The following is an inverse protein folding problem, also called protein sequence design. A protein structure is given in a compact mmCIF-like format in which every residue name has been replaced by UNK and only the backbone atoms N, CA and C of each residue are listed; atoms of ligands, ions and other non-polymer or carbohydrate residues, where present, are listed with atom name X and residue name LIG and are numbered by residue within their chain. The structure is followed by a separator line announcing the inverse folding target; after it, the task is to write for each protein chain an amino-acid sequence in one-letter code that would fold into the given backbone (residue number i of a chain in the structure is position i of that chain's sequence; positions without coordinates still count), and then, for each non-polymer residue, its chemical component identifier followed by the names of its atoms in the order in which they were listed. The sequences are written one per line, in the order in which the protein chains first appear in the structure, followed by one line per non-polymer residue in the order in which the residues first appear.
data_IF_768919986843
#
_entry.id   IF_768919986843
#
_cell.length_a   1.000
_cell.length_b   1.000
_cell.length_c   1.000
_cell.angle_alpha   90.00
_cell.angle_beta   90.00
_cell.angle_gamma   90.00
#
_symmetry.space_group_name_H-M   'P 1'
#
loop_
_entity.id
_entity.type
_entity.pdbx_description
1 polymer ?
#
# COMPACT_ATOMS: atom_id res chain seq x y z
N UNK A 1 2.36 16.79 -2.22
CA UNK A 1 2.63 15.35 -2.44
C UNK A 1 1.94 14.44 -2.62
N UNK A 2 1.67 13.46 -4.00
CA UNK A 2 0.72 12.47 -3.46
C UNK A 2 1.87 11.27 -4.22
N UNK A 3 1.84 10.05 -3.52
CA UNK A 3 2.93 8.73 -3.81
C UNK A 3 2.56 8.05 -3.37
N UNK A 4 2.62 6.75 -3.60
CA UNK A 4 2.46 4.97 -3.20
C UNK A 4 2.92 4.88 -2.23
N UNK A 5 3.07 4.36 -1.24
CA UNK A 5 3.46 3.21 -0.20
C UNK A 5 3.64 1.95 -0.49
N UNK A 6 3.98 0.74 -1.27
CA UNK A 6 3.24 -0.09 -1.89
C UNK A 6 4.47 -1.57 -1.45
N UNK A 7 5.19 -2.04 -0.34
CA UNK A 7 5.63 -3.36 -0.09
C UNK A 7 5.43 -4.64 -0.51
N UNK A 8 6.11 -5.18 -0.56
CA UNK A 8 6.20 -6.17 -1.63
C UNK A 8 7.09 -7.19 -0.98
N UNK A 9 6.23 -8.68 -1.29
CA UNK A 9 7.28 -10.00 -1.14
C UNK A 9 7.01 -10.75 -2.50
N UNK A 10 8.13 -11.01 -2.60
CA UNK A 10 8.11 -12.24 -3.67
C UNK A 10 8.80 -13.15 -3.73
N UNK A 11 8.21 -14.31 -4.06
CA UNK A 11 8.69 -15.66 -4.13
C UNK A 11 8.56 -16.02 -5.15
N UNK A 12 10.07 -17.01 -6.06
CA UNK A 12 9.80 -17.11 -7.68
C UNK A 12 9.45 -18.09 -7.86
N UNK A 13 8.75 -18.95 -7.24
CA UNK A 13 8.33 -20.61 -6.97
C UNK A 13 6.62 -20.18 -6.10
N UNK A 14 6.46 -19.23 -5.07
CA UNK A 14 5.05 -19.48 -4.67
C UNK A 14 4.30 -18.02 -5.03
N UNK A 15 4.86 -17.47 -5.57
CA UNK A 15 4.59 -15.84 -6.28
C UNK A 15 4.60 -14.91 -5.22
N UNK A 16 3.33 -13.62 -5.15
CA UNK A 16 4.06 -12.86 -4.20
C UNK A 16 2.34 -11.64 -3.65
N UNK A 17 2.81 -11.16 -3.24
CA UNK A 17 1.64 -10.11 -2.52
C UNK A 17 2.16 -8.98 -2.32
N UNK A 18 1.61 -7.80 -2.71
CA UNK A 18 1.82 -6.39 -2.13
C UNK A 18 0.76 -5.76 -1.88
N UNK A 19 1.29 -4.56 -0.62
CA UNK A 19 0.07 -3.98 -0.41
C UNK A 19 0.05 -2.47 -0.64
N UNK A 20 -0.62 -1.65 -0.66
CA UNK A 20 -0.33 -0.48 -1.13
C UNK A 20 -1.24 0.29 -0.47
N UNK A 21 -1.26 1.65 -0.85
CA UNK A 21 -1.65 2.72 -0.33
C UNK A 21 -1.26 3.88 -0.84
N UNK A 22 -2.31 4.79 -1.21
CA UNK A 22 -1.73 5.97 -1.51
C UNK A 22 -2.27 7.25 -0.65
N UNK A 23 -1.14 8.22 -0.68
CA UNK A 23 -0.48 8.68 0.83
C UNK A 23 0.01 10.12 -0.37
N UNK A 24 -1.09 11.32 0.63
CA UNK A 24 -0.45 12.35 0.41
C UNK A 24 -0.47 13.39 1.54
N UNK A 25 0.91 14.01 1.44
CA UNK A 25 1.37 14.64 2.06
C UNK A 25 0.89 15.85 2.13
N UNK A 26 0.51 16.22 3.58
CA UNK A 26 0.08 17.93 4.31
C UNK A 26 1.27 18.27 4.44
N UNK A 27 1.42 19.73 5.52
CA UNK A 27 1.87 20.65 6.51
C UNK A 27 1.37 19.61 7.72
N UNK A 28 0.43 19.15 8.01
CA UNK A 28 0.02 18.54 9.15
C UNK A 28 0.64 17.38 9.68
N UNK A 29 0.92 17.00 8.45
CA UNK A 29 1.63 14.99 8.19
C UNK A 29 0.93 14.32 7.19
N UNK A 30 1.16 13.32 7.02
CA UNK A 30 0.67 12.67 6.03
C UNK A 30 -0.17 11.78 5.95
N UNK A 31 -1.51 11.57 4.81
CA UNK A 31 -2.70 11.17 4.78
C UNK A 31 -3.05 10.10 4.37
N UNK A 32 -3.60 8.85 4.41
CA UNK A 32 -3.73 8.33 3.54
C UNK A 32 -5.24 7.88 3.33
N UNK A 33 -4.91 7.80 1.47
CA UNK A 33 -6.32 7.87 1.06
C UNK A 33 -7.00 6.68 0.66
N UNK A 34 -6.47 5.53 0.82
CA UNK A 34 -7.09 4.36 0.49
C UNK A 34 -7.50 3.39 1.60
N UNK A 35 -8.37 2.99 1.69
CA UNK A 35 -8.57 1.89 2.86
C UNK A 35 -9.15 0.39 3.01
N UNK A 36 -8.41 -0.03 1.67
CA UNK A 36 -8.92 -1.34 1.29
C UNK A 36 -8.67 -1.95 2.39
N UNK A 37 -9.54 -3.61 2.89
CA UNK A 37 -8.94 -4.46 3.76
C UNK A 37 -8.91 -5.66 2.83
N UNK A 38 -7.78 -6.51 4.12
CA UNK A 38 -7.78 -8.05 3.96
C UNK A 38 -9.13 -8.75 3.69
N UNK A 39 -9.30 -9.38 1.93
CA UNK A 39 -10.19 -10.29 2.46
C UNK A 39 -9.66 -11.71 2.54
N UNK A 40 -10.81 -12.50 3.37
CA UNK A 40 -10.33 -14.02 3.31
C UNK A 40 -11.35 -14.78 2.67
N UNK A 41 -11.17 -15.18 1.96
CA UNK A 41 -11.97 -16.26 0.74
C UNK A 41 -11.87 -17.44 1.15
#
# INVERSE_FOLDING_TARGET
MIFTIEPGLYDPLLGGCRLENDILITEAGPVVLTNSRIIRL
#
